data_IF_798747762705
#
_entry.id   IF_798747762705
#
_cell.length_a   1.000
_cell.length_b   1.000
_cell.length_c   1.000
_cell.angle_alpha   90.00
_cell.angle_beta   90.00
_cell.angle_gamma   90.00
#
_symmetry.space_group_name_H-M   'P 1'
#
loop_
_entity.id
_entity.type
_entity.pdbx_description
1 polymer ?
#
# COMPACT_ATOMS: atom_id res chain seq x y z
N UNK A 1 4.35 10.71 -6.17
CA UNK A 1 3.14 9.57 -5.96
C UNK A 1 3.70 8.31 -6.02
N UNK A 2 3.58 7.79 -4.41
CA UNK A 2 3.68 6.39 -4.69
C UNK A 2 2.99 5.46 -4.86
N UNK A 3 2.72 5.34 -6.03
CA UNK A 3 1.59 4.11 -6.68
C UNK A 3 2.62 2.49 -6.41
N UNK A 4 2.10 1.74 -5.61
CA UNK A 4 2.81 0.32 -6.19
C UNK A 4 1.67 -0.62 -6.98
N UNK A 5 2.30 -0.93 -7.81
CA UNK A 5 2.15 -1.70 -8.69
C UNK A 5 1.84 -3.13 -8.23
N UNK A 6 0.01 -3.05 -7.85
CA UNK A 6 -0.34 -4.55 -7.18
C UNK A 6 -0.33 -5.82 -7.71
N UNK A 7 -0.83 -5.64 -9.02
CA UNK A 7 -0.22 -6.84 -10.16
C UNK A 7 1.00 -7.56 -9.95
N UNK A 8 1.85 -6.81 -10.63
CA UNK A 8 3.29 -7.30 -9.92
C UNK A 8 3.51 -7.70 -8.39
N UNK A 9 2.96 -7.35 -7.36
CA UNK A 9 3.18 -7.86 -6.78
C UNK A 9 2.52 -9.29 -5.90
N UNK A 10 1.24 -9.57 -6.73
CA UNK A 10 0.53 -10.41 -6.73
C UNK A 10 1.31 -11.59 -7.39
N UNK A 11 2.02 -11.18 -8.80
CA UNK A 11 2.49 -12.25 -9.64
C UNK A 11 3.92 -12.86 -8.16
N UNK A 12 4.41 -12.30 -7.89
CA UNK A 12 5.63 -11.90 -7.06
C UNK A 12 5.18 -13.06 -5.92
N UNK A 13 4.19 -12.71 -5.38
CA UNK A 13 3.72 -13.56 -3.93
C UNK A 13 3.16 -15.15 -4.29
N UNK A 14 3.03 -15.04 -5.58
CA UNK A 14 2.57 -16.31 -6.25
C UNK A 14 3.50 -17.63 -6.20
N UNK A 15 5.30 -16.78 -6.27
CA UNK A 15 6.45 -17.66 -5.80
C UNK A 15 6.91 -17.28 -4.66
N UNK A 16 6.13 -16.90 -3.53
CA UNK A 16 6.81 -16.42 -2.69
C UNK A 16 6.51 -17.55 -1.35
N UNK A 17 7.40 -17.77 0.09
CA UNK A 17 7.17 -18.59 1.24
C UNK A 17 6.16 -18.09 2.26
N UNK A 18 5.04 -17.05 1.63
CA UNK A 18 4.41 -16.29 2.45
C UNK A 18 2.99 -16.80 2.39
N UNK A 19 2.12 -16.62 3.92
CA UNK A 19 0.85 -17.69 3.60
C UNK A 19 0.02 -16.63 2.94
N UNK A 20 -0.78 -17.58 2.06
CA UNK A 20 -1.57 -17.38 0.75
C UNK A 20 -2.60 -16.00 1.27
N UNK A 21 -3.24 -16.11 3.12
CA UNK A 21 -4.09 -15.49 3.86
C UNK A 21 -3.60 -13.89 3.93
N UNK A 22 -1.80 -14.05 4.50
CA UNK A 22 -0.86 -12.85 4.72
C UNK A 22 -0.72 -12.26 3.52
N UNK A 23 -0.58 -12.62 1.90
CA UNK A 23 -0.10 -12.34 0.88
C UNK A 23 -1.60 -11.85 0.53
N UNK A 24 -2.87 -11.92 0.50
CA UNK A 24 -4.14 -11.75 0.37
C UNK A 24 -4.14 -9.68 0.88
N UNK A 25 -4.42 -10.31 2.26
CA UNK A 25 -4.03 -9.10 3.05
C UNK A 25 -3.11 -8.06 2.97
N UNK A 26 -2.05 -8.54 2.39
CA UNK A 26 -1.12 -7.43 1.89
C UNK A 26 -1.38 -6.31 0.61
N UNK A 27 -2.16 -7.28 -0.59
CA UNK A 27 -2.47 -7.07 -1.71
C UNK A 27 -3.72 -6.05 -1.27
N UNK A 28 -4.56 -5.98 -0.20
CA UNK A 28 -5.64 -5.07 0.44
C UNK A 28 -4.94 -3.92 0.68
N UNK A 29 -4.24 -4.07 1.60
CA UNK A 29 -3.25 -2.90 2.38
C UNK A 29 -2.99 -2.12 0.91
N UNK A 30 -2.14 -2.58 0.16
CA UNK A 30 -1.47 -2.15 -1.52
C UNK A 30 -2.54 -1.15 -1.51
N UNK A 31 -3.74 -1.75 -2.18
CA UNK A 31 -4.80 -1.57 -2.83
C UNK A 31 -5.59 -0.24 -2.78
N UNK A 32 -5.72 -0.36 -1.09
CA UNK A 32 -6.68 0.76 -0.26
C UNK A 32 -5.32 1.66 -0.45
N UNK A 33 -4.21 1.77 -0.21
CA UNK A 33 -2.95 2.74 -0.34
C UNK A 33 -2.95 3.42 -1.35
N UNK A 34 -3.31 2.90 -2.64
CA UNK A 34 -3.11 3.60 -3.88
C UNK A 34 -4.57 4.53 -4.07
N UNK A 35 -5.67 3.94 -3.70
CA UNK A 35 -6.97 4.46 -3.72
C UNK A 35 -6.97 5.66 -2.77
N UNK A 36 -6.55 5.83 -1.29
CA UNK A 36 -6.12 6.71 -1.00
C UNK A 36 -5.23 7.77 -1.25
N UNK A 37 -3.98 7.43 -2.11
CA UNK A 37 -3.27 8.29 -2.45
C UNK A 37 -4.13 9.02 -3.77
N UNK A 38 -5.13 8.48 -4.37
CA UNK A 38 -5.84 9.23 -5.48
C UNK A 38 -6.42 10.29 -4.60
N UNK A 39 -7.48 9.62 -3.67
CA UNK A 39 -8.44 10.42 -3.28
C UNK A 39 -7.90 11.76 -2.30
N UNK A 40 -6.21 11.69 -1.78
CA UNK A 40 -5.75 12.76 -1.12
C UNK A 40 -5.00 13.41 -1.81
N UNK A 41 -5.17 13.01 -3.04
CA UNK A 41 -4.46 14.12 -4.23
C UNK A 41 -5.42 15.57 -4.15
N UNK A 42 -4.94 16.58 -4.50
CA UNK A 42 -5.38 17.90 -4.94
C UNK A 42 -6.07 18.01 -6.73
N UNK A 43 -7.24 17.44 -6.56
CA UNK A 43 -7.81 16.99 -7.53
C UNK A 43 -8.17 17.90 -8.62
N UNK A 44 -9.28 18.67 -7.64
CA UNK A 44 -9.54 20.52 -7.69
C UNK A 44 -10.18 21.31 -6.88
N UNK A 45 -10.09 22.08 -6.93
CA UNK A 45 -10.13 23.36 -5.67
C UNK A 45 -11.48 23.37 -4.97
N UNK A 46 -12.29 22.27 -5.03
CA UNK A 46 -13.19 22.50 -4.03
C UNK A 46 -13.60 21.39 -3.00
N UNK A 47 -13.06 22.05 -2.10
CA UNK A 47 -12.54 22.12 -0.54
C UNK A 47 -13.30 20.71 0.04
N UNK A 48 -11.92 19.85 -0.40
CA UNK A 48 -12.68 18.54 0.71
C UNK A 48 -12.37 19.45 2.01
N UNK A 49 -13.76 20.03 2.85
CA UNK A 49 -13.17 20.60 4.16
C UNK A 49 -12.87 19.76 5.18
N UNK A 50 -11.98 20.08 6.12
CA UNK A 50 -11.23 19.33 7.14
C UNK A 50 -10.95 18.47 7.75
N UNK A 51 -12.79 18.06 8.06
CA UNK A 51 -12.96 16.44 8.80
C UNK A 51 -12.97 15.69 7.52
N UNK A 52 -13.01 15.28 6.30
CA UNK A 52 -13.47 14.23 5.75
C UNK A 52 -12.06 13.60 5.20
N UNK A 53 -10.99 15.30 5.03
CA UNK A 53 -9.71 14.65 4.40
C UNK A 53 -8.73 14.45 6.01
N UNK A 54 -9.14 14.92 6.59
CA UNK A 54 -8.10 14.41 8.38
C UNK A 54 -8.76 12.87 8.48
N UNK A 55 -9.95 12.31 8.26
CA UNK A 55 -10.54 10.87 8.53
C UNK A 55 -9.76 10.08 7.57
N UNK A 56 -9.20 10.49 6.21
CA UNK A 56 -9.08 10.25 5.01
C UNK A 56 -7.38 9.87 5.00
N UNK A 57 -6.50 11.09 5.82
CA UNK A 57 -5.25 11.22 6.22
C UNK A 57 -4.81 10.08 7.57
N UNK A 58 -6.36 10.15 8.25
CA UNK A 58 -6.00 9.05 9.37
C UNK A 58 -6.01 7.61 8.61
N UNK A 59 -6.86 7.28 7.82
CA UNK A 59 -6.99 5.74 7.20
C UNK A 59 -5.87 5.64 6.90
N UNK A 60 -5.30 6.17 6.30
CA UNK A 60 -3.86 5.99 4.98
C UNK A 60 -2.82 6.14 6.22
N UNK A 61 -2.59 6.85 7.56
CA UNK A 61 -1.40 6.15 8.25
C UNK A 61 -2.04 4.77 8.53
N UNK A 62 -3.22 4.82 9.10
CA UNK A 62 -3.58 3.52 9.63
C UNK A 62 -3.06 2.22 9.01
N UNK A 63 -3.68 1.91 7.77
CA UNK A 63 -3.07 1.23 6.41
C UNK A 63 -1.35 1.36 6.08
N UNK A 64 -0.81 2.61 6.81
CA UNK A 64 0.62 2.65 6.57
C UNK A 64 1.49 1.59 7.75
N UNK A 65 0.61 1.68 9.13
CA UNK A 65 1.06 1.28 9.95
C UNK A 65 0.69 -0.26 9.86
N UNK A 66 -0.37 -0.94 8.94
CA UNK A 66 -0.94 -1.99 8.90
C UNK A 66 0.24 -2.88 8.24
N UNK A 67 0.93 -2.56 7.28
CA UNK A 67 2.02 -2.64 5.70
C UNK A 67 2.92 -2.82 6.64
N UNK A 68 3.47 -1.78 7.72
CA UNK A 68 4.92 -2.06 8.18
C UNK A 68 4.92 -3.24 9.73
N UNK A 69 3.52 -3.44 9.75
CA UNK A 69 3.74 -4.84 11.07
C UNK A 69 3.70 -5.84 10.18
N UNK A 70 3.33 -6.08 8.61
CA UNK A 70 3.09 -6.88 7.95
C UNK A 70 4.22 -7.39 7.31
N UNK A 71 5.20 -6.20 7.23
CA UNK A 71 6.52 -6.20 6.67
C UNK A 71 7.51 -6.55 7.62
N UNK A 72 7.30 -6.07 9.52
CA UNK A 72 8.20 -6.84 10.38
C UNK A 72 8.18 -7.89 10.33
N UNK A 73 7.21 -8.69 10.27
CA UNK A 73 6.97 -10.17 10.83
C UNK A 73 6.92 -10.59 9.13
N UNK A 74 6.88 -10.81 7.96
CA UNK A 74 7.30 -11.36 6.76
C UNK A 74 8.08 -10.32 5.95
N UNK A 75 9.31 -10.00 5.86
CA UNK A 75 10.22 -9.25 5.45
C UNK A 75 9.80 -9.10 4.01
N UNK A 76 9.91 -10.37 3.79
CA UNK A 76 9.58 -10.91 2.03
C UNK A 76 9.11 -9.93 1.64
N UNK A 77 7.87 -9.58 1.82
CA UNK A 77 6.98 -8.23 1.77
C UNK A 77 7.59 -6.87 0.86
N UNK A 78 8.30 -6.24 1.73
CA UNK A 78 8.64 -5.45 1.56
C UNK A 78 9.68 -5.59 0.39
N UNK A 79 10.56 -6.99 0.13
CA UNK A 79 11.19 -6.80 -1.05
C UNK A 79 10.38 -6.97 -2.56
N UNK A 80 9.28 -7.74 -2.42
CA UNK A 80 8.21 -8.32 -3.19
C UNK A 80 7.56 -6.68 -3.96
N UNK A 81 7.25 -5.73 -2.57
CA UNK A 81 6.49 -4.75 -3.28
C UNK A 81 7.19 -3.52 -3.78
N UNK A 82 8.71 -3.79 -4.21
CA UNK A 82 9.48 -2.84 -5.02
C UNK A 82 9.37 -2.73 -6.20
N UNK A 83 9.35 -1.41 -7.01
CA UNK A 83 9.69 -1.19 -8.24
C UNK A 83 10.43 -2.53 -8.48
N UNK A 84 10.03 -2.50 -10.21
CA UNK A 84 10.52 -3.51 -11.18
C UNK A 84 11.82 -2.83 -11.32
N UNK A 85 12.08 -1.81 -11.42
CA UNK A 85 13.34 -1.03 -11.51
C UNK A 85 14.55 -0.47 -10.40
N UNK A 86 13.60 -1.26 -9.31
CA UNK A 86 14.57 -0.78 -8.03
C UNK A 86 16.27 -1.54 -8.19
N UNK A 87 17.08 -0.88 -8.36
CA UNK A 87 17.98 -0.99 -8.13
C UNK A 87 19.45 -1.13 -6.78
N UNK A 88 18.70 -0.65 -5.92
CA UNK A 88 19.44 -0.37 -4.14
C UNK A 88 18.96 -1.83 -3.33
N UNK A 89 20.51 -2.57 -3.37
CA UNK A 89 20.44 -3.26 -2.48
C UNK A 89 20.28 -2.99 -1.04
#
# INVERSE_FOLDING_TARGET
MNFTDVELVRTRLMNSTVPAQVGQEYLQVLSNLNALSVLLSPANDEEMEGLEQAQLGKLSRDHRTRRAVLEAEYPELALLSRPKEWSGN
#
